data_IF_821793697638
#
_entry.id   IF_821793697638
#
_cell.length_a   1.000
_cell.length_b   1.000
_cell.length_c   1.000
_cell.angle_alpha   90.00
_cell.angle_beta   90.00
_cell.angle_gamma   90.00
#
_symmetry.space_group_name_H-M   'P 1'
#
loop_
_entity.id
_entity.type
_entity.pdbx_description
1 polymer ?
#
# COMPACT_ATOMS: atom_id res chain seq x y z
N UNK A 1 12.63 -0.17 -20.84
CA UNK A 1 13.69 0.07 -19.66
C UNK A 1 13.17 -0.15 -18.20
N UNK A 2 13.22 -2.06 -17.76
CA UNK A 2 12.45 -2.10 -16.56
C UNK A 2 13.28 -2.13 -15.65
N UNK A 3 13.02 -1.08 -14.91
CA UNK A 3 13.74 -0.84 -13.95
C UNK A 3 13.43 -1.81 -12.21
N UNK A 4 14.96 -2.50 -12.08
CA UNK A 4 14.64 -3.81 -10.78
C UNK A 4 14.52 -2.92 -10.11
N UNK A 5 13.39 -3.15 -9.14
CA UNK A 5 13.32 -2.31 -7.69
C UNK A 5 14.47 -2.22 -6.64
N UNK A 6 15.49 -3.31 -6.84
CA UNK A 6 16.21 -3.40 -6.08
C UNK A 6 17.59 -1.86 -6.79
N UNK A 7 17.65 -1.83 -7.80
CA UNK A 7 18.26 -0.90 -8.29
C UNK A 7 18.07 0.28 -8.29
N UNK A 8 16.50 0.57 -8.20
CA UNK A 8 16.07 1.93 -7.64
C UNK A 8 15.55 2.24 -6.11
N UNK A 9 16.43 1.37 -5.26
CA UNK A 9 16.73 1.41 -3.69
C UNK A 9 18.10 1.94 -3.62
N UNK A 10 19.13 1.26 -4.90
CA UNK A 10 20.67 1.30 -4.56
C UNK A 10 20.65 2.91 -4.81
N UNK A 11 19.82 3.61 -6.18
CA UNK A 11 20.79 4.63 -6.37
C UNK A 11 19.82 5.93 -5.85
N UNK A 12 18.48 5.82 -5.08
CA UNK A 12 17.57 6.48 -4.14
C UNK A 12 18.69 6.72 -2.75
N UNK A 13 19.25 5.28 -2.29
CA UNK A 13 20.44 5.74 -1.21
C UNK A 13 21.66 6.34 -1.22
N UNK A 14 22.28 6.02 -2.61
CA UNK A 14 23.21 6.86 -3.14
C UNK A 14 23.24 8.37 -3.54
N UNK A 15 21.93 9.03 -3.54
CA UNK A 15 21.46 10.22 -3.70
C UNK A 15 20.90 10.66 -2.31
N UNK A 16 21.00 9.84 -1.53
CA UNK A 16 20.47 10.13 0.26
C UNK A 16 18.88 10.42 0.29
N UNK A 17 18.75 10.41 -0.90
CA UNK A 17 16.90 10.47 -1.33
C UNK A 17 15.90 10.07 -0.40
N UNK A 18 16.30 9.08 0.08
CA UNK A 18 15.24 8.11 0.96
C UNK A 18 15.33 9.35 2.61
N UNK A 19 15.91 9.82 2.97
CA UNK A 19 16.47 10.17 4.10
C UNK A 19 15.34 11.09 4.39
N UNK A 20 14.43 11.43 3.65
CA UNK A 20 13.03 12.61 3.35
C UNK A 20 12.08 12.04 2.74
N UNK A 21 11.98 10.34 2.55
CA UNK A 21 10.99 10.12 1.13
C UNK A 21 10.30 8.80 2.10
N UNK A 22 9.09 8.50 1.53
CA UNK A 22 8.72 7.21 1.56
C UNK A 22 8.18 7.04 0.03
N UNK A 23 8.88 5.79 -0.43
CA UNK A 23 8.75 5.03 -1.34
C UNK A 23 7.47 4.10 -1.20
N UNK A 24 6.36 4.13 -1.64
CA UNK A 24 4.91 2.70 -1.72
C UNK A 24 4.89 2.71 -3.52
N UNK A 25 4.74 1.36 -3.89
CA UNK A 25 4.88 0.21 -4.99
C UNK A 25 3.21 -0.25 -4.74
N UNK A 26 2.52 0.19 -5.27
CA UNK A 26 1.39 -0.87 -5.58
C UNK A 26 1.51 -1.67 -6.79
N UNK A 27 1.29 -2.83 -6.86
CA UNK A 27 0.18 -2.89 -8.17
C UNK A 27 -0.96 -2.34 -8.43
N UNK A 28 -1.06 -2.21 -9.54
CA UNK A 28 -2.47 -1.57 -10.64
C UNK A 28 -3.70 -2.76 -10.05
N UNK A 29 -2.99 -4.44 -10.48
CA UNK A 29 -3.96 -4.93 -10.76
C UNK A 29 -3.07 -6.58 -10.77
N UNK A 30 -4.32 -7.74 -10.40
CA UNK A 30 -3.46 -9.22 -10.66
C UNK A 30 -3.20 -9.46 -12.12
N UNK A 31 -2.34 -10.69 -11.91
CA UNK A 31 -2.19 -11.19 -13.29
C UNK A 31 -2.99 -12.86 -14.02
N UNK A 32 -3.69 -12.32 -14.76
CA UNK A 32 -4.25 -13.61 -15.48
C UNK A 32 -3.64 -14.30 -16.14
N UNK A 33 -2.69 -15.61 -15.28
CA UNK A 33 -2.39 -16.75 -16.08
C UNK A 33 -3.41 -17.97 -16.74
N UNK A 34 -3.36 -17.91 -17.66
CA UNK A 34 -4.30 -18.98 -19.03
C UNK A 34 -5.54 -19.62 -18.43
N UNK A 35 -6.58 -19.10 -18.78
CA UNK A 35 -7.68 -19.67 -19.44
C UNK A 35 -8.43 -18.76 -19.48
N UNK A 36 -8.40 -18.08 -20.73
CA UNK A 36 -9.79 -16.59 -20.96
C UNK A 36 -11.00 -16.85 -20.82
N UNK A 37 -11.92 -17.85 -20.07
CA UNK A 37 -13.39 -18.09 -19.88
C UNK A 37 -14.24 -18.06 -18.66
N UNK A 38 -13.07 -18.46 -17.55
CA UNK A 38 -14.26 -18.39 -16.45
C UNK A 38 -13.33 -17.05 -15.22
N UNK A 39 -11.99 -16.63 -15.66
CA UNK A 39 -11.71 -16.10 -14.24
C UNK A 39 -11.66 -14.36 -14.10
N UNK A 40 -12.20 -13.79 -14.88
CA UNK A 40 -12.70 -12.49 -15.57
C UNK A 40 -12.72 -11.51 -14.47
N UNK A 41 -13.69 -12.17 -13.39
CA UNK A 41 -14.30 -11.15 -11.89
C UNK A 41 -13.50 -11.66 -10.72
N UNK A 42 -12.87 -12.63 -10.52
CA UNK A 42 -12.30 -13.12 -9.34
C UNK A 42 -11.08 -12.91 -8.61
N UNK A 43 -9.96 -12.48 -9.83
CA UNK A 43 -8.86 -12.07 -8.98
C UNK A 43 -8.24 -10.58 -9.63
N UNK A 44 -8.99 -9.85 -10.82
CA UNK A 44 -8.31 -8.60 -11.09
C UNK A 44 -8.06 -7.31 -10.08
N UNK A 45 -8.87 -8.23 -8.67
CA UNK A 45 -8.97 -6.65 -7.57
C UNK A 45 -8.13 -7.24 -6.49
N UNK A 46 -7.36 -8.36 -6.82
CA UNK A 46 -6.31 -8.78 -5.96
C UNK A 46 -4.91 -8.66 -6.17
N UNK A 47 -4.60 -7.74 -5.78
CA UNK A 47 -3.37 -6.78 -6.43
C UNK A 47 -2.60 -7.59 -5.07
N UNK A 48 -1.36 -8.45 -6.16
CA UNK A 48 -0.36 -9.36 -5.51
C UNK A 48 1.09 -8.92 -4.74
N UNK A 49 0.95 -7.39 -4.76
CA UNK A 49 1.94 -7.21 -4.08
C UNK A 49 1.45 -4.89 -3.28
N UNK A 50 2.17 -5.13 -1.90
CA UNK A 50 2.36 -3.54 -1.95
C UNK A 50 3.53 -3.73 -1.01
N UNK A 51 4.35 -2.68 -2.21
CA UNK A 51 5.97 -2.31 -1.15
C UNK A 51 5.94 -1.15 -0.58
N UNK A 52 6.16 -1.23 0.60
CA UNK A 52 7.11 0.14 1.03
C UNK A 52 8.34 0.27 1.51
N UNK A 53 8.95 1.45 1.06
CA UNK A 53 10.14 1.56 1.56
C UNK A 53 10.34 2.66 2.31
N UNK A 54 10.69 2.37 3.67
CA UNK A 54 11.31 3.27 4.86
C UNK A 54 12.59 3.45 5.04
N UNK A 55 12.89 4.94 5.17
CA UNK A 55 14.29 4.92 6.24
C UNK A 55 14.72 4.88 7.18
N UNK A 56 15.55 4.21 8.04
CA UNK A 56 15.71 3.73 9.69
C UNK A 56 15.07 5.05 10.53
N UNK A 57 15.48 6.04 10.25
CA UNK A 57 14.79 7.86 10.41
C UNK A 57 13.70 7.58 11.20
N UNK A 58 12.90 6.70 10.05
CA UNK A 58 11.39 6.82 10.14
C UNK A 58 10.68 5.82 11.19
N UNK A 59 12.03 4.76 11.50
CA UNK A 59 11.79 3.80 12.18
C UNK A 59 11.53 3.90 14.06
N UNK A 60 12.65 5.25 14.22
CA UNK A 60 12.73 5.85 15.74
C UNK A 60 11.48 6.75 16.33
N UNK A 61 10.58 6.86 14.95
CA UNK A 61 9.29 7.73 15.69
C UNK A 61 8.00 7.10 15.18
N UNK A 62 7.42 7.26 16.13
CA UNK A 62 5.50 7.15 16.22
C UNK A 62 5.09 5.55 15.66
N UNK A 63 5.68 4.89 15.97
CA UNK A 63 5.07 3.41 15.77
C UNK A 63 4.89 2.84 14.55
N UNK A 64 4.70 3.81 13.54
CA UNK A 64 4.46 3.46 12.46
C UNK A 64 5.02 2.70 11.41
N UNK A 65 6.35 1.61 12.24
CA UNK A 65 6.58 0.25 11.51
C UNK A 65 5.88 -0.88 12.08
N UNK A 66 5.28 -0.62 13.57
CA UNK A 66 4.24 -1.24 14.30
C UNK A 66 3.27 -1.63 13.29
N UNK A 67 2.70 -0.50 12.92
CA UNK A 67 1.66 -0.18 12.46
C UNK A 67 1.58 -1.47 10.81
N UNK A 68 2.58 -1.11 10.25
CA UNK A 68 3.05 -1.67 8.92
C UNK A 68 3.31 -3.44 8.92
N UNK A 69 3.83 -3.57 10.30
CA UNK A 69 4.02 -5.02 10.42
C UNK A 69 3.22 -5.59 10.63
N UNK A 70 1.80 -5.12 11.70
CA UNK A 70 0.39 -5.88 12.21
C UNK A 70 -0.54 -6.05 11.17
N UNK A 71 -0.55 -4.95 9.91
CA UNK A 71 -0.97 -4.63 8.88
C UNK A 71 -0.89 -5.69 7.59
N UNK A 72 1.00 -6.26 7.80
CA UNK A 72 1.30 -6.73 6.70
C UNK A 72 0.84 -7.92 5.80
N UNK A 73 0.11 -8.82 6.44
CA UNK A 73 -1.02 -10.12 6.35
C UNK A 73 -2.58 -10.09 6.38
N UNK A 74 -2.76 -8.21 6.29
CA UNK A 74 -4.07 -7.87 6.32
C UNK A 74 -4.67 -7.38 4.94
N UNK A 75 -6.08 -7.39 4.41
CA UNK A 75 -6.28 -7.05 3.80
C UNK A 75 -6.35 -5.38 3.67
N UNK A 76 -5.80 -4.74 2.55
CA UNK A 76 -5.36 -3.57 2.01
C UNK A 76 -6.06 -2.89 0.94
N UNK A 77 -6.24 -1.96 0.64
CA UNK A 77 -7.15 -1.37 -0.66
C UNK A 77 -6.02 -0.04 -1.33
N UNK A 78 -6.36 0.10 -2.71
CA UNK A 78 -5.86 1.49 -2.79
C UNK A 78 -6.34 2.60 -2.55
N UNK A 79 -7.58 2.55 -1.46
CA UNK A 79 -8.14 3.76 -0.71
C UNK A 79 -7.65 3.86 0.73
N UNK A 80 -6.88 2.65 1.09
CA UNK A 80 -6.02 2.57 2.08
C UNK A 80 -4.95 3.44 2.14
N UNK A 81 -4.06 3.00 0.64
CA UNK A 81 -2.76 3.85 0.35
C UNK A 81 -3.22 5.33 0.24
N UNK A 82 -4.05 5.56 -0.43
CA UNK A 82 -4.53 7.16 -0.49
C UNK A 82 -4.70 7.38 0.32
N UNK A 83 -5.14 6.90 1.73
CA UNK A 83 -5.19 7.64 2.76
C UNK A 83 -4.17 8.04 3.66
N UNK A 84 -3.60 6.70 3.11
CA UNK A 84 -2.13 7.10 4.06
C UNK A 84 -1.05 7.79 3.66
N UNK A 85 -1.45 8.12 2.40
CA UNK A 85 -0.95 9.24 1.76
C UNK A 85 -1.04 10.30 1.77
N UNK A 86 -2.32 10.91 1.51
CA UNK A 86 -3.09 12.16 2.27
C UNK A 86 -2.74 12.49 3.52
N UNK A 87 -3.15 11.86 4.46
CA UNK A 87 -2.43 11.90 5.89
C UNK A 87 -0.90 12.37 6.44
N UNK A 88 0.00 11.26 5.54
CA UNK A 88 1.32 12.03 5.80
C UNK A 88 2.00 12.62 5.22
N UNK A 89 1.47 13.23 3.44
CA UNK A 89 1.72 14.93 3.05
C UNK A 89 1.38 16.00 4.18
N UNK A 90 0.68 15.64 5.07
CA UNK A 90 -0.07 16.97 5.76
C UNK A 90 -0.88 17.68 4.57
N UNK A 91 -1.45 16.81 3.61
CA UNK A 91 -1.77 17.79 2.62
C UNK A 91 -3.48 17.78 2.73
N UNK A 92 -4.12 18.89 2.30
CA UNK A 92 -5.41 19.49 2.50
C UNK A 92 -6.46 18.87 1.33
N UNK A 93 -5.93 17.50 0.76
CA UNK A 93 -6.37 16.81 0.32
C UNK A 93 -8.13 15.90 0.81
N UNK A 94 -8.52 16.49 -0.21
CA UNK A 94 -10.45 16.55 0.39
C UNK A 94 -10.11 14.69 0.75
N UNK A 95 -10.58 14.52 2.00
CA UNK A 95 -11.18 12.82 2.00
C UNK A 95 -11.91 12.42 1.89
N UNK A 96 -11.62 12.16 0.68
CA UNK A 96 -13.31 11.57 -0.49
C UNK A 96 -13.22 10.64 0.08
N UNK A 97 -12.45 9.37 0.92
CA UNK A 97 -12.69 8.15 1.30
C UNK A 97 -12.81 8.33 2.99
N UNK A 98 -14.03 8.66 3.25
CA UNK A 98 -14.44 8.52 4.69
C UNK A 98 -14.44 7.08 5.27
N UNK A 99 -13.81 6.41 4.93
CA UNK A 99 -13.54 4.90 5.55
C UNK A 99 -12.18 4.10 4.95
N UNK A 100 -11.16 5.00 4.58
CA UNK A 100 -9.65 4.46 4.04
C UNK A 100 -9.08 4.84 5.33
N UNK A 101 -8.34 3.82 5.76
CA UNK A 101 -7.36 3.10 6.61
C UNK A 101 -6.07 4.27 6.20
N UNK A 102 -5.24 4.64 7.58
CA UNK A 102 -4.14 4.90 7.54
C UNK A 102 -3.10 3.92 7.94
N UNK A 103 -2.14 3.68 6.82
CA UNK A 103 -1.10 2.21 7.24
C UNK A 103 -0.47 2.54 8.36
N UNK A 104 -0.25 4.06 8.33
CA UNK A 104 0.86 4.28 9.29
C UNK A 104 0.35 4.13 10.79
N UNK A 105 -0.56 4.34 10.99
CA UNK A 105 -1.40 4.95 12.15
C UNK A 105 -2.51 4.25 12.78
N UNK A 106 -3.12 3.46 12.20
CA UNK A 106 -4.17 2.45 12.16
C UNK A 106 -3.59 0.95 12.40
N UNK A 107 -4.33 0.00 12.77
CA UNK A 107 -4.47 -1.22 12.75
C UNK A 107 -5.35 -1.74 11.88
N UNK A 108 -5.65 -2.77 10.86
CA UNK A 108 -6.67 -3.01 9.83
C UNK A 108 -6.73 -4.61 11.55
N UNK A 109 -8.43 -4.39 10.79
CA UNK A 109 -9.14 -5.40 12.36
C UNK A 109 -9.16 -6.99 11.43
N UNK A 110 -8.80 -7.82 12.06
CA UNK A 110 -8.78 -9.17 11.74
C UNK A 110 -10.31 -9.80 11.18
N UNK A 111 -10.81 -8.96 10.92
CA UNK A 111 -12.38 -9.44 10.90
C UNK A 111 -12.84 -8.22 9.17
N UNK A 112 -11.49 -8.06 9.00
CA UNK A 112 -12.08 -7.08 7.71
C UNK A 112 -12.72 -7.74 6.48
N UNK A 113 -13.37 -7.87 6.03
CA UNK A 113 -13.76 -8.87 4.60
C UNK A 113 -13.84 -7.46 3.46
N UNK A 114 -13.77 -8.18 2.45
CA UNK A 114 -13.96 -7.47 1.22
C UNK A 114 -15.32 -6.41 1.01
N UNK A 115 -16.26 -6.55 2.00
CA UNK A 115 -17.47 -6.00 2.11
C UNK A 115 -17.03 -5.17 3.04
N UNK A 116 -16.60 -4.97 3.95
CA UNK A 116 -16.38 -3.64 4.79
C UNK A 116 -14.90 -3.02 4.54
N UNK A 117 -14.23 -3.42 3.61
CA UNK A 117 -13.59 -2.19 2.79
C UNK A 117 -13.92 -2.18 1.43
N UNK A 118 -15.35 -1.94 1.38
CA UNK A 118 -15.93 -1.40 0.16
C UNK A 118 -15.67 -1.83 -0.95
N UNK A 119 -15.12 -2.85 -1.77
CA UNK A 119 -14.41 -3.64 -2.23
C UNK A 119 -15.52 -3.79 -3.01
N UNK A 120 -15.95 -2.99 -4.39
CA UNK A 120 -17.39 -3.85 -4.86
C UNK A 120 -17.48 -5.12 -4.94
N UNK A 121 -18.60 -5.69 -4.84
CA UNK A 121 -19.31 -6.87 -4.75
C UNK A 121 -19.39 -7.45 -6.14
N UNK A 122 -18.77 -9.15 -6.42
CA UNK A 122 -18.69 -9.90 -7.38
C UNK A 122 -19.53 -10.15 -7.62
#
# INVERSE_FOLDING_TARGET
MVLKFRDLRLDLNKTEALSNMILILPGDHGLHGHKWKELWREFDHRNPFLQILLEIFFIGSNGMIKHLNENSDKLITHGGIYMTFARFSNSSLPLLLSKGINLFTQNISDNRTCRIAQIPGE
#
